data_IF_885645791955
#
_entry.id   IF_885645791955
#
_cell.length_a   1.000
_cell.length_b   1.000
_cell.length_c   1.000
_cell.angle_alpha   90.00
_cell.angle_beta   90.00
_cell.angle_gamma   90.00
#
_symmetry.space_group_name_H-M   'P 1'
#
loop_
_entity.id
_entity.type
_entity.pdbx_description
1 polymer ?
#
# COMPACT_ATOMS: atom_id res chain seq x y z
N UNK A 1 -0.29 -16.41 8.96
CA UNK A 1 -1.50 -15.49 9.59
C UNK A 1 -2.51 -14.40 9.12
N UNK A 2 -3.78 -14.54 8.69
CA UNK A 2 -4.25 -12.95 8.37
C UNK A 2 -3.85 -12.32 9.61
N UNK A 3 -3.46 -10.76 8.51
CA UNK A 3 -3.54 -9.45 9.02
C UNK A 3 -4.85 -8.89 9.75
N UNK A 4 -4.90 -8.23 11.42
CA UNK A 4 -5.79 -7.85 11.99
C UNK A 4 -6.16 -6.67 11.42
N UNK A 5 -7.33 -5.88 12.06
CA UNK A 5 -7.90 -5.07 11.30
C UNK A 5 -7.13 -3.81 12.24
N UNK A 6 -6.84 -3.05 12.08
CA UNK A 6 -6.22 -1.95 13.05
C UNK A 6 -5.50 -1.21 12.56
N UNK A 7 -4.23 -0.33 13.42
CA UNK A 7 -3.59 0.49 13.02
C UNK A 7 -1.87 0.00 12.49
N UNK A 8 -1.59 0.63 11.68
CA UNK A 8 -0.14 -0.27 11.74
C UNK A 8 1.02 0.63 11.07
N UNK A 9 1.67 1.02 10.90
CA UNK A 9 2.98 1.58 10.64
C UNK A 9 3.64 0.58 9.33
N UNK A 10 3.73 0.67 8.22
CA UNK A 10 4.07 -0.05 6.46
C UNK A 10 5.67 0.39 6.51
N UNK A 11 5.95 -0.64 6.27
CA UNK A 11 7.39 -0.41 5.78
C UNK A 11 8.26 -1.31 4.58
N UNK A 12 9.03 -0.54 3.96
CA UNK A 12 9.44 -1.79 3.06
C UNK A 12 10.97 -1.38 2.99
N UNK A 13 11.27 -2.93 3.72
CA UNK A 13 12.94 -2.79 3.84
C UNK A 13 13.74 -1.91 5.00
N UNK A 14 14.04 -0.99 4.60
CA UNK A 14 14.28 0.35 5.85
C UNK A 14 13.58 1.64 5.49
N UNK A 15 12.40 1.35 4.70
CA UNK A 15 11.92 2.65 4.56
C UNK A 15 10.27 2.45 4.63
N UNK A 16 9.75 3.61 5.19
CA UNK A 16 7.95 3.69 5.97
C UNK A 16 7.64 3.32 4.75
N UNK A 17 6.69 3.61 4.55
CA UNK A 17 5.45 3.92 3.38
C UNK A 17 4.72 5.39 4.30
N UNK A 18 4.50 6.65 3.27
CA UNK A 18 3.90 7.39 3.67
C UNK A 18 3.20 8.21 2.90
N UNK A 19 2.64 9.21 2.55
CA UNK A 19 2.09 9.90 1.48
C UNK A 19 2.61 11.80 1.51
N UNK A 20 2.65 11.94 0.32
CA UNK A 20 2.68 13.63 0.05
C UNK A 20 1.61 14.42 1.12
N UNK A 21 2.27 15.60 0.54
CA UNK A 21 1.52 16.57 1.35
C UNK A 21 0.51 17.46 0.06
N UNK A 22 0.50 16.70 -1.10
CA UNK A 22 -0.57 17.60 -1.54
C UNK A 22 -1.45 17.80 -1.42
N UNK A 23 -2.67 18.98 -1.48
CA UNK A 23 -3.84 19.40 -1.24
C UNK A 23 -4.70 19.37 -2.18
N UNK A 24 -5.90 18.88 -1.73
CA UNK A 24 -7.44 18.98 -3.00
C UNK A 24 -7.18 20.00 -3.75
N UNK A 25 -7.45 19.76 -5.00
CA UNK A 25 -8.09 18.38 -5.23
C UNK A 25 -7.09 17.11 -5.39
N UNK A 26 -5.74 17.82 -5.87
CA UNK A 26 -4.76 16.45 -5.90
C UNK A 26 -4.72 15.52 -4.67
N UNK A 27 -4.65 14.25 -5.82
CA UNK A 27 -4.48 12.78 -4.73
C UNK A 27 -2.84 13.21 -4.13
N UNK A 28 -2.94 12.89 -3.04
CA UNK A 28 -1.42 12.61 -2.61
C UNK A 28 -0.70 10.96 -2.62
N UNK A 29 0.28 11.34 -3.14
CA UNK A 29 1.19 10.07 -4.02
C UNK A 29 1.63 9.08 -2.88
N UNK A 30 1.32 8.14 -2.62
CA UNK A 30 1.48 7.26 -1.78
C UNK A 30 3.14 6.99 -1.97
N UNK A 31 4.23 7.44 -1.01
CA UNK A 31 5.82 7.45 -1.05
C UNK A 31 6.23 6.54 0.01
N UNK A 32 7.70 6.21 -0.71
CA UNK A 32 8.89 5.58 0.62
C UNK A 32 9.01 6.67 1.27
N UNK A 33 9.22 6.67 2.26
CA UNK A 33 9.87 7.68 3.34
C UNK A 33 11.95 6.97 3.80
N UNK A 34 12.31 8.19 4.26
CA UNK A 34 13.74 7.31 4.33
C UNK A 34 13.33 6.99 5.97
N UNK A 35 14.55 6.36 6.45
CA UNK A 35 14.22 5.55 7.43
C UNK A 35 14.72 6.81 8.54
N UNK A 36 14.16 6.72 9.64
CA UNK A 36 14.51 7.74 10.87
C UNK A 36 13.25 9.15 11.12
N UNK A 37 12.56 9.02 10.16
CA UNK A 37 11.50 10.10 10.06
C UNK A 37 9.95 9.33 10.80
N UNK A 38 9.58 10.39 11.31
CA UNK A 38 7.94 9.69 11.98
C UNK A 38 7.33 9.16 11.14
N UNK A 39 6.91 8.12 10.90
CA UNK A 39 6.59 7.27 10.30
C UNK A 39 4.89 7.50 10.51
N UNK A 40 3.97 7.39 9.17
CA UNK A 40 2.67 8.26 9.31
C UNK A 40 2.30 6.25 9.57
N UNK A 41 0.83 6.69 10.02
CA UNK A 41 0.06 5.54 10.71
C UNK A 41 -1.31 5.10 9.41
N UNK A 42 -1.20 3.94 8.92
CA UNK A 42 -2.57 3.43 8.10
C UNK A 42 -3.58 2.38 8.78
N UNK A 43 -4.84 3.01 8.52
CA UNK A 43 -5.86 1.95 9.27
C UNK A 43 -6.06 0.86 8.20
N UNK A 44 -5.41 -0.53 8.40
CA UNK A 44 -6.08 -1.14 7.67
C UNK A 44 -7.40 -1.89 8.65
N UNK A 45 -8.39 -2.05 7.38
CA UNK A 45 -9.62 -2.81 7.93
C UNK A 45 -9.48 -3.94 7.29
N UNK A 46 -9.93 -4.95 7.31
CA UNK A 46 -10.40 -6.42 7.09
C UNK A 46 -12.80 -6.47 6.33
N UNK A 47 -12.35 -6.47 5.29
CA UNK A 47 -13.76 -6.29 4.66
C UNK A 47 -13.80 -7.91 3.80
N UNK A 48 -13.29 -8.72 4.04
CA UNK A 48 -13.42 -9.80 3.42
C UNK A 48 -11.71 -11.20 4.04
N UNK A 49 -12.41 -12.30 3.41
CA UNK A 49 -11.33 -12.98 3.49
C UNK A 49 -10.03 -12.98 2.19
N UNK A 50 -8.84 -12.60 3.35
CA UNK A 50 -7.60 -11.78 2.78
C UNK A 50 -7.80 -10.31 2.16
N UNK A 51 -8.87 -9.95 2.09
CA UNK A 51 -9.55 -8.33 1.62
C UNK A 51 -9.34 -7.38 2.27
N UNK A 52 -8.65 -6.24 2.26
CA UNK A 52 -8.51 -4.78 3.15
C UNK A 52 -8.97 -3.81 2.33
N UNK A 53 -8.81 -2.75 3.20
CA UNK A 53 -9.22 -1.52 2.28
C UNK A 53 -8.14 -1.07 3.48
N UNK A 54 -6.87 0.44 2.91
CA UNK A 54 -5.86 0.89 3.62
C UNK A 54 -6.55 2.96 3.38
N UNK A 55 -6.38 2.90 4.51
CA UNK A 55 -7.04 4.45 4.86
C UNK A 55 -5.83 4.88 5.87
N UNK A 56 -5.31 6.59 5.33
CA UNK A 56 -4.45 7.83 5.91
C UNK A 56 -5.74 8.17 7.14
N UNK A 57 -6.00 8.67 7.81
CA UNK A 57 -6.64 9.85 8.40
C UNK A 57 -7.80 10.30 7.96
N UNK A 58 -7.16 11.11 6.81
CA UNK A 58 -7.89 11.85 5.66
C UNK A 58 -8.14 11.43 4.53
N UNK A 59 -7.40 10.43 3.74
CA UNK A 59 -6.99 9.67 2.52
C UNK A 59 -7.47 8.54 2.53
N UNK A 60 -8.12 7.76 1.28
CA UNK A 60 -8.41 6.61 0.90
C UNK A 60 -7.40 5.75 -0.21
N UNK A 61 -6.54 5.03 0.01
CA UNK A 61 -5.57 4.48 -0.95
C UNK A 61 -6.29 4.22 -1.98
N UNK A 62 -5.90 4.39 -2.95
CA UNK A 62 -6.30 3.76 -4.33
C UNK A 62 -5.30 3.81 -5.58
N UNK A 63 -5.11 2.74 -6.67
CA UNK A 63 -4.69 2.94 -7.96
C UNK A 63 -5.32 3.71 -9.00
N UNK A 64 -4.30 5.03 -9.60
CA UNK A 64 -4.48 5.59 -10.73
C UNK A 64 -3.43 5.51 -11.46
N UNK A 65 -3.51 4.52 -12.90
CA UNK A 65 -2.94 4.03 -13.85
C UNK A 65 -1.69 2.89 -12.88
N UNK A 66 -0.54 2.95 -12.86
CA UNK A 66 0.49 2.15 -12.09
C UNK A 66 0.74 2.73 -11.01
N UNK A 67 0.29 3.79 -10.04
CA UNK A 67 0.61 4.39 -9.14
C UNK A 67 -0.47 4.15 -8.03
N UNK A 68 -0.10 4.32 -6.76
CA UNK A 68 -0.80 4.06 -5.78
C UNK A 68 -0.88 5.69 -5.02
N UNK A 69 -1.75 6.10 -4.59
CA UNK A 69 -2.56 7.41 -4.12
C UNK A 69 -3.33 7.28 -3.46
N UNK A 70 -3.09 8.25 -2.08
CA UNK A 70 -4.24 8.50 -0.60
C UNK A 70 -5.25 9.68 -1.24
N UNK A 71 -6.91 9.79 -1.71
CA UNK A 71 -7.62 10.29 -1.95
C UNK A 71 -8.25 11.06 -1.12
N UNK A 72 -7.75 12.55 -1.01
CA UNK A 72 -8.18 13.13 0.22
C UNK A 72 -9.68 14.01 0.04
N UNK A 73 -10.31 14.10 -0.90
CA UNK A 73 -11.35 14.88 -1.49
C UNK A 73 -12.58 14.26 -0.80
N UNK A 74 -13.81 14.89 -0.64
CA UNK A 74 -15.16 14.70 -0.25
C UNK A 74 -16.08 15.54 -0.68
N UNK A 75 -17.04 14.75 -1.30
CA UNK A 75 -17.08 13.10 -1.15
C UNK A 75 -16.38 13.08 -2.07
N UNK A 76 -15.24 11.46 -1.45
CA UNK A 76 -14.50 11.01 -1.98
C UNK A 76 -15.12 9.62 -2.87
N UNK A 77 -13.93 9.00 -3.44
CA UNK A 77 -14.42 7.57 -4.15
C UNK A 77 -14.68 6.42 -3.22
N UNK A 78 -15.40 5.54 -3.06
CA UNK A 78 -14.88 4.24 -2.17
C UNK A 78 -13.89 3.95 -1.97
N UNK A 79 -13.41 3.25 -0.73
CA UNK A 79 -11.51 2.96 -1.09
C UNK A 79 -11.64 1.73 -1.93
N UNK A 80 -10.62 1.39 -2.55
CA UNK A 80 -10.04 0.15 -3.21
C UNK A 80 -9.63 -1.12 -1.98
N UNK A 81 -10.48 -2.00 -2.62
CA UNK A 81 -9.88 -3.07 -1.75
C UNK A 81 -8.60 -3.79 -2.14
N UNK A 82 -7.45 -4.34 -1.25
CA UNK A 82 -6.33 -4.85 -1.34
C UNK A 82 -6.20 -6.10 -1.09
N UNK A 83 -5.97 -7.66 -1.30
CA UNK A 83 -5.46 -8.88 -1.00
C UNK A 83 -4.74 -8.47 -0.33
N UNK A 84 -4.21 -9.00 1.30
CA UNK A 84 -2.79 -8.76 1.84
C UNK A 84 -2.80 -9.95 2.69
N UNK A 85 -1.80 -10.65 1.91
CA UNK A 85 -1.14 -12.60 2.34
C UNK A 85 -0.03 -12.09 3.10
N UNK A 86 0.15 -13.45 3.89
CA UNK A 86 1.30 -13.84 4.42
C UNK A 86 2.26 -13.97 3.80
N UNK A 87 3.52 -13.03 3.69
CA UNK A 87 4.88 -13.53 3.01
C UNK A 87 5.91 -14.54 3.91
N UNK A 88 5.39 -15.65 3.64
CA UNK A 88 6.48 -16.99 4.55
C UNK A 88 8.30 -16.11 5.07
N UNK A 89 8.11 -15.78 3.56
CA UNK A 89 10.13 -15.83 3.09
C UNK A 89 10.60 -14.10 3.75
N UNK A 90 9.40 -13.77 4.25
CA UNK A 90 10.01 -12.02 4.80
C UNK A 90 9.99 -12.63 6.40
N UNK A 91 9.19 -13.48 6.94
CA UNK A 91 9.45 -13.47 8.25
C UNK A 91 8.13 -13.31 8.52
N UNK A 92 8.09 -12.98 10.15
CA UNK A 92 6.61 -12.48 11.04
C UNK A 92 6.57 -11.26 10.74
N UNK A 93 5.40 -10.99 10.23
CA UNK A 93 4.58 -9.92 10.16
C UNK A 93 4.99 -8.69 8.82
N UNK A 94 5.28 -9.90 7.85
CA UNK A 94 5.77 -9.50 6.51
C UNK A 94 4.48 -9.97 5.64
N UNK A 95 4.10 -9.10 4.27
CA UNK A 95 2.65 -9.15 3.51
C UNK A 95 2.95 -8.93 2.30
N UNK A 96 2.59 -9.38 1.47
CA UNK A 96 1.82 -9.00 0.34
C UNK A 96 0.91 -8.10 0.11
N UNK A 97 1.04 -7.03 -0.67
CA UNK A 97 0.28 -5.88 -1.07
C UNK A 97 -0.58 -6.15 -2.38
N UNK A 98 -1.31 -6.66 -2.52
CA UNK A 98 -1.54 -6.57 -4.00
C UNK A 98 -2.82 -6.10 -4.58
N UNK A 99 -3.29 -5.65 -5.88
CA UNK A 99 -4.66 -4.71 -6.11
C UNK A 99 -5.44 -5.95 -6.97
N UNK A 100 -4.51 -7.36 -7.81
CA UNK A 100 -5.35 -8.24 -7.98
C UNK A 100 -4.09 -9.99 -7.50
N UNK A 101 -5.14 -10.57 -7.20
CA UNK A 101 -4.11 -11.78 -7.01
C UNK A 101 -4.02 -13.13 -8.15
N UNK A 102 -4.88 -12.76 -9.41
CA UNK A 102 -4.85 -14.04 -10.62
C UNK A 102 -3.54 -13.20 -11.24
N UNK A 103 -4.14 -12.01 -11.76
CA UNK A 103 -2.73 -10.65 -12.58
C UNK A 103 -1.64 -10.43 -11.82
N UNK A 104 -1.18 -11.12 -10.35
CA UNK A 104 -0.31 -10.80 -9.68
C UNK A 104 0.23 -9.21 -9.73
N UNK A 105 -0.73 -8.25 -9.49
CA UNK A 105 -0.35 -6.75 -9.55
C UNK A 105 -0.42 -6.58 -7.93
N UNK A 106 1.38 -6.38 -7.56
CA UNK A 106 1.65 -6.49 -6.10
C UNK A 106 2.13 -4.61 -5.78
N UNK A 107 1.54 -4.36 -4.81
CA UNK A 107 2.47 -2.55 -5.21
C UNK A 107 4.47 -3.11 -4.74
N UNK A 108 4.45 -2.39 -5.72
CA UNK A 108 5.74 -2.11 -5.70
C UNK A 108 6.29 -0.92 -5.36
N UNK A 109 7.29 -0.90 -4.00
CA UNK A 109 7.70 0.91 -3.43
C UNK A 109 9.30 0.50 -3.44
N UNK A 110 9.61 1.55 -4.03
CA UNK A 110 10.50 1.64 -4.40
C UNK A 110 12.16 2.07 -3.45
N UNK A 111 13.23 1.82 -3.72
CA UNK A 111 14.55 1.69 -2.44
C UNK A 111 14.61 3.23 -2.39
N UNK A 112 14.74 4.18 -3.39
CA UNK A 112 14.91 5.48 -3.20
C UNK A 112 13.80 5.92 -2.04
N UNK A 113 13.47 7.04 -1.21
CA UNK A 113 13.45 7.91 -0.26
C UNK A 113 12.17 8.62 -1.56
N UNK A 114 10.88 9.12 -1.08
CA UNK A 114 10.55 10.16 -1.55
C UNK A 114 9.65 9.58 -2.84
N UNK A 115 10.10 8.01 -3.65
CA UNK A 115 9.33 8.07 -4.67
C UNK A 115 8.26 7.29 -4.89
N UNK A 116 7.26 7.04 -5.42
CA UNK A 116 5.75 7.29 -5.67
C UNK A 116 6.08 5.42 -5.71
N UNK A 117 5.28 4.74 -4.35
CA UNK A 117 4.48 3.21 -4.91
C UNK A 117 4.09 2.85 -6.01
N UNK A 118 4.01 2.19 -6.63
CA UNK A 118 3.63 1.84 -8.07
C UNK A 118 2.97 0.24 -7.63
N UNK A 119 2.11 -0.50 -9.35
CA UNK A 119 1.87 -1.53 -9.32
C UNK A 119 2.45 -1.91 -10.21
N UNK A 120 3.09 -3.20 -10.10
CA UNK A 120 3.95 -3.95 -11.17
C UNK A 120 3.23 -5.00 -11.01
N UNK A 121 3.38 -5.67 -13.00
CA UNK A 121 2.98 -6.85 -13.07
C UNK A 121 3.92 -7.92 -12.41
N UNK A 122 3.63 -8.55 -11.72
CA UNK A 122 5.30 -9.80 -11.27
C UNK A 122 5.07 -10.85 -12.56
N UNK A 123 5.57 -10.53 -13.23
CA UNK A 123 5.72 -11.80 -14.38
C UNK A 123 6.67 -12.93 -13.81
N UNK A 124 5.57 -14.17 -12.79
CA UNK A 124 6.75 -15.35 -12.44
C UNK A 124 7.10 -15.56 -13.68
N UNK A 125 8.80 -15.70 -13.65
CA UNK A 125 9.63 -16.50 -14.27
C UNK A 125 9.36 -17.97 -13.93
N UNK A 126 8.13 -18.59 -14.65
CA UNK A 126 8.26 -19.10 -14.91
C UNK A 126 9.39 -19.87 -16.28
N UNK A 127 10.14 -20.80 -16.28
CA UNK A 127 11.60 -21.17 -17.08
C UNK A 127 12.64 -20.22 -16.54
N UNK A 128 13.35 -20.96 -15.78
CA UNK A 128 13.92 -22.29 -16.37
C UNK A 128 14.59 -23.48 -15.25
#
# INVERSE_FOLDING_TARGET
MPLKTGTYFIQNRRNFLGHSEDKPPAPQRVITLPGGVLAPKWFVEQVGEDLYTIKTDEGRTRTIEDKIFAITVYPGPEPEVWYITPNERGGKDSYVIAADTECQKDWVAPDEPYQQVGIDLQMSNAYS
#
